data_IF_936657733336
#
_entry.id   IF_936657733336
#
_cell.length_a   1.000
_cell.length_b   1.000
_cell.length_c   1.000
_cell.angle_alpha   90.00
_cell.angle_beta   90.00
_cell.angle_gamma   90.00
#
_symmetry.space_group_name_H-M   'P 1'
#
loop_
_entity.id
_entity.type
_entity.pdbx_description
1 polymer ?
#
# COMPACT_ATOMS: atom_id res chain seq x y z
N UNK A 1 -11.90 16.29 -9.95
CA UNK A 1 -12.59 15.51 -9.53
C UNK A 1 -12.59 14.26 -9.43
N UNK A 2 -12.54 13.25 -10.42
CA UNK A 2 -12.13 12.07 -9.85
C UNK A 2 -11.15 11.13 -8.76
N UNK A 3 -10.15 11.54 -9.05
CA UNK A 3 -8.97 11.04 -8.50
C UNK A 3 -9.23 11.04 -6.90
N UNK A 4 -10.31 12.35 -6.33
CA UNK A 4 -10.66 12.96 -5.38
C UNK A 4 -11.97 11.98 -4.38
N UNK A 5 -12.36 11.00 -5.40
CA UNK A 5 -13.10 10.60 -5.34
C UNK A 5 -12.67 9.07 -4.93
N UNK A 6 -11.70 8.81 -5.64
CA UNK A 6 -10.96 7.27 -5.54
C UNK A 6 -10.28 7.28 -4.10
N UNK A 7 -9.47 8.87 -3.89
CA UNK A 7 -9.14 9.33 -2.49
C UNK A 7 -10.00 8.73 -1.40
N UNK A 8 -10.93 9.66 -1.82
CA UNK A 8 -11.98 9.38 -0.33
C UNK A 8 -12.35 7.97 0.05
N UNK A 9 -12.71 7.18 -1.59
CA UNK A 9 -13.26 5.42 -0.77
C UNK A 9 -12.24 5.01 -0.38
N UNK A 10 -10.57 5.20 -0.95
CA UNK A 10 -9.46 4.43 -0.26
C UNK A 10 -9.50 5.12 1.49
N UNK A 11 -10.12 5.94 1.67
CA UNK A 11 -9.46 6.59 2.91
C UNK A 11 -10.73 6.19 3.96
N UNK A 12 -12.08 6.04 3.16
CA UNK A 12 -13.14 5.13 4.21
C UNK A 12 -12.51 4.31 4.22
N UNK A 13 -12.62 3.23 3.26
CA UNK A 13 -12.16 1.83 3.03
C UNK A 13 -11.20 1.68 4.44
N UNK A 14 -9.67 2.56 4.46
CA UNK A 14 -8.85 2.53 5.42
C UNK A 14 -9.42 2.70 6.53
N UNK A 15 -10.30 3.71 7.06
CA UNK A 15 -10.49 3.62 8.41
C UNK A 15 -11.83 2.78 9.35
N UNK A 16 -12.71 2.46 8.04
CA UNK A 16 -13.51 1.37 7.99
C UNK A 16 -13.02 -0.03 8.48
N UNK A 17 -11.45 -0.41 8.42
CA UNK A 17 -10.99 -1.62 8.73
C UNK A 17 -9.83 -1.57 9.74
N UNK A 18 -10.06 0.12 10.16
CA UNK A 18 -8.66 0.25 11.25
C UNK A 18 -10.21 0.34 12.09
N UNK A 19 -11.17 0.98 12.43
CA UNK A 19 -12.27 0.83 13.41
C UNK A 19 -12.72 -1.23 13.93
N UNK A 20 -12.01 -1.76 13.21
CA UNK A 20 -12.55 -3.48 13.23
C UNK A 20 -11.95 -3.68 14.96
N UNK A 21 -12.89 -3.97 15.75
CA UNK A 21 -12.30 -5.03 17.18
C UNK A 21 -11.04 -5.65 16.78
N UNK A 22 -10.57 -6.57 15.94
CA UNK A 22 -9.29 -6.79 15.44
C UNK A 22 -8.93 -6.74 14.11
N UNK A 23 -8.63 -5.63 14.30
CA UNK A 23 -7.63 -5.09 13.04
C UNK A 23 -6.61 -6.43 12.54
N UNK A 24 -6.60 -6.55 10.66
CA UNK A 24 -5.36 -8.06 10.36
C UNK A 24 -4.10 -7.40 10.69
N UNK A 25 -3.58 -8.17 10.44
CA UNK A 25 -1.87 -7.63 10.59
C UNK A 25 -1.86 -8.13 9.09
N UNK A 26 -0.95 -7.94 8.54
CA UNK A 26 0.01 -8.11 7.32
C UNK A 26 -0.02 -9.28 7.49
N UNK A 27 0.71 -10.30 6.61
CA UNK A 27 1.37 -11.49 6.47
C UNK A 27 2.57 -10.93 6.94
N UNK A 28 3.60 -12.27 7.10
CA UNK A 28 4.80 -12.26 7.03
C UNK A 28 5.67 -11.60 6.21
N UNK A 29 6.28 -10.64 5.67
CA UNK A 29 6.74 -10.27 4.31
C UNK A 29 7.97 -10.11 4.60
N UNK A 30 9.42 -10.52 4.38
CA UNK A 30 10.81 -10.50 4.98
C UNK A 30 11.04 -9.15 4.02
N UNK A 31 10.50 -8.16 3.48
CA UNK A 31 11.36 -7.44 2.85
C UNK A 31 10.56 -5.97 4.31
N UNK A 32 9.99 -6.14 4.84
CA UNK A 32 9.55 -5.27 5.93
C UNK A 32 10.20 -5.16 7.37
N UNK A 33 11.18 -4.37 7.72
CA UNK A 33 12.12 -4.42 8.39
C UNK A 33 11.49 -3.06 9.83
N UNK A 34 12.13 -3.50 10.84
CA UNK A 34 12.17 -2.86 12.42
C UNK A 34 14.22 -2.56 13.01
N UNK A 35 13.34 -1.40 13.28
CA UNK A 35 14.95 -0.87 14.24
C UNK A 35 16.09 -0.97 13.47
N UNK A 36 15.15 -0.12 12.51
CA UNK A 36 16.19 0.99 11.14
C UNK A 36 16.83 -0.34 10.50
N UNK A 37 16.23 -1.20 10.00
CA UNK A 37 16.60 -2.28 9.31
C UNK A 37 17.02 -3.62 9.52
N UNK A 38 17.62 -3.57 11.01
CA UNK A 38 18.09 -4.95 11.72
C UNK A 38 17.39 -6.03 11.92
N UNK A 39 16.12 -6.33 11.47
CA UNK A 39 15.31 -7.23 11.27
C UNK A 39 14.04 -7.17 11.06
N UNK A 40 13.55 -8.26 10.47
CA UNK A 40 12.19 -8.28 10.00
C UNK A 40 11.03 -8.29 10.74
N UNK A 41 10.04 -7.08 10.88
CA UNK A 41 9.02 -6.83 11.99
C UNK A 41 7.79 -7.97 12.10
N UNK A 42 7.64 -8.09 13.55
CA UNK A 42 6.84 -9.50 13.79
C UNK A 42 6.00 -8.97 14.68
N UNK A 43 5.03 -9.87 14.99
CA UNK A 43 3.93 -10.27 16.39
C UNK A 43 3.12 -8.23 16.46
N UNK A 44 3.15 -7.70 17.06
CA UNK A 44 2.51 -6.46 17.12
C UNK A 44 3.08 -5.04 16.22
N UNK A 45 4.29 -5.72 15.61
CA UNK A 45 5.48 -4.35 14.97
C UNK A 45 4.70 -4.72 13.02
N UNK A 46 3.84 -5.68 12.80
CA UNK A 46 3.85 -5.74 11.24
C UNK A 46 2.79 -4.87 11.25
N UNK A 47 2.93 -4.49 9.74
CA UNK A 47 1.70 -2.95 9.39
C UNK A 47 0.49 -4.37 9.81
N UNK A 48 -0.63 -3.03 9.77
CA UNK A 48 -1.86 -3.19 9.46
C UNK A 48 -2.45 -3.66 8.10
N UNK A 49 -3.03 -4.62 8.09
CA UNK A 49 -3.58 -4.89 6.29
C UNK A 49 -5.19 -4.68 6.00
N UNK A 50 -6.02 -3.94 5.51
CA UNK A 50 -6.67 -3.72 5.43
C UNK A 50 -7.47 -4.32 3.60
N UNK A 51 -8.34 -5.12 3.68
CA UNK A 51 -8.54 -5.68 2.27
C UNK A 51 -10.06 -5.02 2.08
N UNK A 52 -9.93 -4.63 0.86
CA UNK A 52 -11.23 -4.49 -0.28
C UNK A 52 -10.54 -4.82 -1.22
N UNK A 53 -11.26 -6.35 -2.04
CA UNK A 53 -10.68 -6.76 -3.45
C UNK A 53 -11.97 -6.30 -4.66
N UNK A 54 -12.88 -5.45 -3.97
CA UNK A 54 -13.81 -4.52 -4.85
C UNK A 54 -13.25 -3.51 -4.98
N UNK A 55 -12.97 -2.81 -4.40
CA UNK A 55 -12.43 -1.33 -4.40
C UNK A 55 -10.99 -1.70 -4.87
N UNK A 56 -9.95 -2.40 -4.59
CA UNK A 56 -8.44 -2.91 -5.44
C UNK A 56 -8.60 -3.20 -6.74
N UNK A 57 -9.46 -3.81 -6.83
CA UNK A 57 -9.62 -4.38 -9.03
C UNK A 57 -10.11 -3.12 -9.37
N UNK A 58 -11.33 -2.39 -8.88
CA UNK A 58 -11.87 -0.62 -9.46
C UNK A 58 -10.27 0.30 -9.40
N UNK A 59 -9.72 0.32 -8.22
CA UNK A 59 -8.43 1.56 -8.77
C UNK A 59 -7.55 0.36 -9.56
N UNK A 60 -7.23 -0.57 -9.55
CA UNK A 60 -6.46 -1.40 -10.64
C UNK A 60 -7.02 -1.40 -11.68
N UNK A 61 -8.14 -0.95 -12.19
CA UNK A 61 -8.49 -0.88 -13.63
C UNK A 61 -8.94 0.61 -13.95
N UNK A 62 -8.40 1.28 -12.71
CA UNK A 62 -8.97 2.90 -12.80
C UNK A 62 -7.39 3.48 -13.53
N UNK A 63 -6.26 3.21 -13.09
CA UNK A 63 -5.04 3.15 -12.78
C UNK A 63 -4.53 2.63 -14.48
N UNK A 64 -5.22 1.68 -14.94
CA UNK A 64 -4.42 1.12 -16.15
C UNK A 64 -4.07 2.45 -17.26
N UNK A 65 -4.98 3.19 -17.26
CA UNK A 65 -5.01 3.84 -18.44
C UNK A 65 -3.90 5.16 -17.86
N UNK A 66 -3.00 5.24 -17.45
CA UNK A 66 -2.45 5.88 -17.13
C UNK A 66 -1.23 5.20 -16.99
N UNK A 67 -1.35 4.37 -16.18
CA UNK A 67 0.08 3.72 -16.50
C UNK A 67 0.66 2.88 -18.21
N UNK A 68 -0.75 3.02 -19.12
CA UNK A 68 -0.60 2.91 -20.40
C UNK A 68 -0.05 4.08 -21.12
N UNK A 69 -0.76 4.69 -20.77
CA UNK A 69 -0.26 6.32 -20.94
C UNK A 69 1.16 6.88 -20.86
N UNK A 70 1.42 6.48 -19.48
CA UNK A 70 3.16 7.20 -18.99
C UNK A 70 3.71 6.19 -19.94
N UNK A 71 3.60 4.72 -19.80
CA UNK A 71 4.12 3.80 -20.51
C UNK A 71 4.76 3.34 -21.60
N UNK A 72 3.87 4.30 -22.43
CA UNK A 72 3.84 4.02 -23.91
C UNK A 72 3.52 2.59 -24.56
N UNK A 73 3.23 1.80 -23.40
CA UNK A 73 2.79 0.06 -23.91
C UNK A 73 1.39 -0.02 -23.13
N UNK A 74 0.85 -1.30 -23.32
CA UNK A 74 -0.38 -1.75 -23.59
C UNK A 74 -0.24 -2.57 -22.45
N UNK A 75 -1.09 -2.74 -21.54
CA UNK A 75 -0.79 -3.52 -20.02
C UNK A 75 -1.73 -4.62 -19.69
N UNK A 76 -1.92 -5.65 -19.04
CA UNK A 76 -2.63 -6.09 -18.64
C UNK A 76 -2.44 -5.87 -16.80
N UNK A 77 -3.86 -6.23 -16.07
CA UNK A 77 -3.84 -5.93 -15.02
C UNK A 77 -3.41 -6.95 -14.32
N UNK A 78 -2.76 -7.02 -13.61
CA UNK A 78 -2.34 -8.07 -12.51
C UNK A 78 -2.51 -7.89 -11.29
N UNK A 79 -2.47 -7.39 -10.26
CA UNK A 79 -2.91 -6.88 -8.97
C UNK A 79 -2.79 -5.80 -8.46
N UNK A 80 -4.12 -6.18 -7.41
CA UNK A 80 -3.89 -4.76 -6.52
C UNK A 80 -3.78 -4.82 -4.85
N UNK A 81 -2.90 -4.94 -4.22
CA UNK A 81 -2.69 -6.03 -2.85
C UNK A 81 -3.08 -5.51 -1.94
N UNK A 82 -3.83 -3.78 -1.92
CA UNK A 82 -5.00 -3.37 -0.51
C UNK A 82 -4.11 -1.97 0.10
N UNK A 83 -4.52 -2.02 1.03
CA UNK A 83 -3.97 -1.00 1.60
C UNK A 83 -3.10 -1.66 3.24
N UNK A 84 -1.66 -0.70 3.25
CA UNK A 84 -1.06 -1.29 4.28
C UNK A 84 -0.24 -0.10 5.21
N UNK A 85 -0.88 -0.21 6.50
CA UNK A 85 -0.04 0.92 7.36
C UNK A 85 1.01 0.36 7.83
N UNK A 86 1.63 1.13 8.09
CA UNK A 86 3.38 0.54 8.50
C UNK A 86 3.57 1.47 9.72
N UNK A 87 3.67 0.82 10.59
CA UNK A 87 4.01 1.46 12.43
C UNK A 87 4.88 2.03 12.51
N UNK A 88 5.75 3.10 13.59
CA UNK A 88 6.68 3.37 13.64
C UNK A 88 7.63 2.58 14.28
N UNK A 89 8.67 2.87 13.03
CA UNK A 89 10.12 1.91 12.81
C UNK A 89 10.20 1.19 11.63
N UNK A 90 8.71 0.78 10.94
CA UNK A 90 8.66 -0.23 10.32
C UNK A 90 9.45 1.00 9.17
N UNK A 91 10.03 0.12 7.99
CA UNK A 91 10.71 0.50 6.86
C UNK A 91 10.70 -0.79 5.74
N UNK A 92 10.34 -0.41 4.21
CA UNK A 92 10.57 -1.15 3.50
C UNK A 92 11.79 -1.62 2.49
N UNK A 93 12.28 -2.61 2.61
CA UNK A 93 13.78 -2.87 2.25
C UNK A 93 13.38 -2.50 0.97
N UNK A 94 14.60 -1.92 0.00
CA UNK A 94 15.72 -2.06 -1.25
C UNK A 94 15.20 -3.65 -1.74
N UNK A 95 13.82 -3.60 -2.55
CA UNK A 95 13.44 -4.97 -3.43
C UNK A 95 13.41 -4.60 -4.99
N UNK A 96 13.22 -5.30 -5.79
CA UNK A 96 12.45 -5.16 -7.16
C UNK A 96 11.17 -6.43 -7.23
N UNK A 97 10.32 -5.75 -7.60
CA UNK A 97 8.54 -6.54 -7.83
C UNK A 97 9.21 -7.98 -8.79
N UNK A 98 8.07 -8.91 -8.83
CA UNK A 98 8.27 -9.52 -9.54
C UNK A 98 8.66 -9.43 -11.01
N UNK A 99 9.77 -9.70 -11.61
CA UNK A 99 10.02 -9.32 -13.07
C UNK A 99 9.04 -10.03 -14.14
N UNK A 100 8.60 -10.86 -13.84
CA UNK A 100 7.51 -11.94 -14.60
C UNK A 100 6.25 -11.29 -14.98
N UNK A 101 5.69 -10.70 -13.74
CA UNK A 101 4.25 -10.46 -14.31
C UNK A 101 4.00 -8.63 -13.78
N UNK A 102 5.13 -8.10 -13.06
CA UNK A 102 4.84 -6.74 -12.53
C UNK A 102 5.84 -5.39 -13.57
N UNK A 103 5.42 -5.41 -14.51
CA UNK A 103 6.47 -4.52 -15.53
C UNK A 103 5.98 -2.68 -15.03
N UNK A 104 5.07 -2.42 -14.71
CA UNK A 104 4.43 -1.40 -14.20
C UNK A 104 4.59 -1.42 -12.34
N UNK A 105 4.52 -0.56 -11.62
CA UNK A 105 3.80 -0.43 -10.46
C UNK A 105 3.96 0.68 -9.79
N UNK A 106 2.91 0.77 -8.65
CA UNK A 106 2.52 2.47 -7.86
C UNK A 106 2.17 2.13 -6.74
N UNK A 107 2.54 3.32 -5.81
CA UNK A 107 2.18 3.11 -4.59
C UNK A 107 1.47 4.43 -4.85
N UNK A 108 -0.43 4.04 -3.92
CA UNK A 108 -0.63 5.08 -3.27
C UNK A 108 -0.33 5.41 -1.85
N UNK A 109 -0.27 7.01 -1.78
CA UNK A 109 -0.45 7.71 -0.54
C UNK A 109 -2.17 7.76 0.05
N UNK A 110 -2.06 7.01 0.75
CA UNK A 110 -3.53 7.26 0.62
C UNK A 110 -4.20 7.96 2.28
N UNK A 111 -3.34 7.95 3.52
CA UNK A 111 -3.66 8.36 4.20
C UNK A 111 -2.35 9.27 5.24
N UNK A 112 -2.02 10.12 6.01
CA UNK A 112 -1.04 9.95 6.84
C UNK A 112 -1.52 10.67 8.46
N UNK A 113 -1.43 9.45 9.53
CA UNK A 113 -1.42 10.34 10.91
C UNK A 113 0.18 10.29 11.09
N UNK A 114 0.97 11.63 11.08
CA UNK A 114 1.86 11.31 12.16
C UNK A 114 2.17 11.66 14.12
N UNK A 115 0.86 11.95 14.02
CA UNK A 115 1.14 12.10 15.71
C UNK A 115 1.60 13.42 16.15
N UNK A 116 2.10 14.54 15.34
CA UNK A 116 2.29 15.54 15.11
C UNK A 116 4.13 15.10 15.16
N UNK A 117 4.42 14.15 14.83
CA UNK A 117 5.50 14.43 14.08
C UNK A 117 6.00 15.04 12.90
N UNK A 118 7.44 14.83 12.11
CA UNK A 118 7.56 14.77 10.96
C UNK A 118 6.91 14.03 10.08
N UNK A 119 7.32 14.54 9.07
CA UNK A 119 7.15 13.36 7.89
C UNK A 119 8.02 12.12 7.33
N UNK A 120 7.40 11.43 7.33
CA UNK A 120 8.17 9.85 7.28
C UNK A 120 8.99 10.41 5.80
N UNK A 121 10.85 10.29 6.04
CA UNK A 121 11.27 10.50 4.68
C UNK A 121 11.02 9.54 3.67
N UNK A 122 10.18 9.45 2.14
CA UNK A 122 9.87 9.41 1.61
C UNK A 122 11.17 9.82 0.62
N UNK A 123 12.26 8.58 0.87
CA UNK A 123 13.45 8.97 -0.04
C UNK A 123 13.29 7.96 -1.25
#
# INVERSE_FOLDING_TARGET
VWLHEVHRMLNESLHAGLAKDKIRKEGRVDQIQCDGGMRTCDGDERPFFVSNPRLNREVLLELQPLHEEWSGVDLVPSIAYGLRVYQKGSSLTMHTDRVDTHVISSILHVDRDYGGNEPWPIV
#
